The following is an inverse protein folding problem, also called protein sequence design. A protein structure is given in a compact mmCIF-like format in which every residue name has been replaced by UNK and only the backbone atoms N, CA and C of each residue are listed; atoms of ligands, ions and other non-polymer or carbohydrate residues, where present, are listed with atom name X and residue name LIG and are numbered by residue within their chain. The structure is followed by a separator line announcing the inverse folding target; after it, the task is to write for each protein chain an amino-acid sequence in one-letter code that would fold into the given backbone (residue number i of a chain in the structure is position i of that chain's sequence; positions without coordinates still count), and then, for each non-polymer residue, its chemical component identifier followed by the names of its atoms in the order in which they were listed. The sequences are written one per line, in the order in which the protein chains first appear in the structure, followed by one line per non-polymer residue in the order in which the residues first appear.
data_IF_939878150843
#
_entry.id   IF_939878150843
#
_cell.length_a   1.000
_cell.length_b   1.000
_cell.length_c   1.000
_cell.angle_alpha   90.00
_cell.angle_beta   90.00
_cell.angle_gamma   90.00
#
_symmetry.space_group_name_H-M   'P 1'
#
loop_
_entity.id
_entity.type
_entity.pdbx_description
1 polymer ?
#
# COMPACT_ATOMS: atom_id res chain seq x y z
N UNK A 1 3.65 -13.72 8.39
CA UNK A 1 4.96 -12.44 8.58
C UNK A 1 4.51 -11.51 8.63
N UNK A 2 5.70 -10.61 9.43
CA UNK A 2 5.49 -9.34 10.33
C UNK A 2 6.31 -8.37 9.35
N UNK A 3 6.19 -7.39 8.87
CA UNK A 3 7.24 -6.18 8.95
C UNK A 3 6.71 -4.66 8.99
N UNK A 4 7.72 -3.83 9.02
CA UNK A 4 7.67 -2.25 9.60
C UNK A 4 6.66 -2.14 8.39
N UNK A 5 6.01 -1.27 8.07
CA UNK A 5 5.36 -0.14 7.04
C UNK A 5 5.55 1.63 7.65
N UNK A 6 6.25 2.09 6.83
CA UNK A 6 6.63 3.32 7.13
C UNK A 6 4.87 4.17 6.47
N UNK A 7 4.05 4.86 7.59
CA UNK A 7 3.15 5.84 6.64
C UNK A 7 2.99 6.96 6.06
N UNK A 8 3.02 7.09 4.61
CA UNK A 8 2.83 8.39 3.80
C UNK A 8 1.90 8.79 3.66
N UNK A 9 0.31 8.46 3.79
CA UNK A 9 -0.82 8.98 3.47
C UNK A 9 -1.78 8.29 4.43
N UNK A 10 -2.20 8.90 5.42
CA UNK A 10 -3.27 8.98 6.10
C UNK A 10 -4.58 8.39 5.58
N UNK A 11 -5.42 7.72 6.20
CA UNK A 11 -6.93 7.44 6.01
C UNK A 11 -7.57 8.98 4.96
N UNK A 12 -8.15 8.84 3.94
CA UNK A 12 -9.33 10.08 3.71
C UNK A 12 -8.50 11.44 3.75
N UNK A 13 -7.05 11.08 3.34
CA UNK A 13 -6.23 12.05 2.68
C UNK A 13 -6.37 12.21 1.36
N UNK A 14 -6.31 13.72 0.89
CA UNK A 14 -6.38 13.54 -0.27
C UNK A 14 -4.64 14.53 -1.26
N UNK A 15 -3.75 14.36 -0.03
CA UNK A 15 -2.53 15.00 -0.11
C UNK A 15 -2.14 13.72 -0.46
N UNK A 16 -1.45 13.61 -1.60
CA UNK A 16 -0.24 12.19 -2.21
C UNK A 16 0.79 12.92 -1.34
N UNK A 17 1.38 12.32 -0.47
CA UNK A 17 2.59 12.35 0.19
C UNK A 17 3.79 11.23 -0.09
N UNK A 18 4.73 11.49 0.18
CA UNK A 18 5.38 10.26 -0.46
C UNK A 18 6.97 10.59 1.00
N UNK A 19 7.92 9.43 0.87
CA UNK A 19 8.96 9.56 1.29
C UNK A 19 10.10 9.65 1.05
N UNK A 20 10.84 10.62 0.60
CA UNK A 20 11.83 10.74 -0.31
C UNK A 20 12.90 9.95 0.37
N UNK A 21 13.39 8.54 -0.43
CA UNK A 21 14.12 7.64 0.45
C UNK A 21 15.47 7.70 0.63
N UNK A 22 16.41 9.15 -0.30
CA UNK A 22 17.10 8.96 0.11
C UNK A 22 17.64 10.07 1.66
N UNK A 23 16.68 10.79 1.68
CA UNK A 23 16.34 11.69 2.55
C UNK A 23 15.88 11.54 3.89
N UNK A 24 15.07 10.80 3.74
CA UNK A 24 13.97 9.75 5.00
C UNK A 24 12.68 11.18 4.85
N UNK A 25 12.99 12.24 4.30
CA UNK A 25 11.90 13.65 4.41
C UNK A 25 10.44 12.89 4.10
N UNK A 26 9.38 13.32 4.56
CA UNK A 26 8.20 13.57 4.09
C UNK A 26 7.92 14.67 2.99
N UNK A 27 7.67 14.42 1.71
CA UNK A 27 7.99 15.28 0.44
C UNK A 27 5.89 15.64 0.29
N UNK A 28 5.43 16.78 -0.11
CA UNK A 28 4.39 16.58 -1.00
C UNK A 28 4.67 16.02 -2.08
N UNK A 29 4.27 15.40 -2.78
CA UNK A 29 3.77 14.88 -4.25
C UNK A 29 3.24 15.72 -4.93
N UNK A 30 1.32 15.11 -4.38
CA UNK A 30 0.70 16.02 -5.10
C UNK A 30 -0.50 16.18 -4.31
N UNK A 31 -1.51 16.97 -4.97
CA UNK A 31 -3.10 17.01 -4.31
C UNK A 31 -3.53 16.08 -5.33
N UNK A 32 -4.48 15.25 -5.00
CA UNK A 32 -5.04 14.08 -6.20
C UNK A 32 -6.09 14.90 -6.85
N UNK A 33 -5.98 14.72 -8.51
CA UNK A 33 -6.43 15.85 -9.86
C UNK A 33 -8.41 15.35 -9.36
N UNK A 34 -8.50 14.03 -8.82
CA UNK A 34 -9.78 13.72 -8.88
C UNK A 34 -10.17 13.91 -6.78
N UNK A 35 -11.36 14.14 -6.36
CA UNK A 35 -12.48 14.25 -5.31
C UNK A 35 -12.41 12.92 -4.39
N UNK A 36 -11.25 12.40 -4.62
CA UNK A 36 -11.09 10.74 -4.13
C UNK A 36 -10.44 11.35 -3.27
N UNK A 37 -10.52 9.98 -2.07
CA UNK A 37 -9.34 9.94 -0.68
C UNK A 37 -8.84 8.53 -0.72
N UNK A 38 -8.08 8.55 0.13
CA UNK A 38 -7.07 7.13 0.52
C UNK A 38 -8.27 6.35 1.51
N UNK A 39 -8.34 5.36 0.97
CA UNK A 39 -9.66 4.38 1.48
C UNK A 39 -8.88 3.71 3.26
N UNK A 40 -7.45 3.61 3.39
CA UNK A 40 -7.09 2.92 4.75
C UNK A 40 -5.67 4.05 4.41
N UNK A 41 -4.94 3.51 5.33
CA UNK A 41 -3.31 4.22 5.44
C UNK A 41 -2.77 3.51 4.45
N UNK A 42 -1.61 4.40 3.64
CA UNK A 42 -1.08 3.79 2.61
C UNK A 42 0.28 4.29 3.07
N UNK A 43 1.62 3.66 2.54
CA UNK A 43 2.76 3.74 3.23
C UNK A 43 3.49 2.43 2.04
N UNK A 44 4.89 2.30 2.78
CA UNK A 44 5.56 1.22 1.98
C UNK A 44 6.38 0.54 2.90
N UNK A 45 6.73 -1.05 2.98
CA UNK A 45 7.14 -1.85 3.55
C UNK A 45 9.11 -1.33 3.49
N UNK A 46 9.37 -1.10 4.76
CA UNK A 46 10.88 -0.51 4.94
C UNK A 46 11.72 -1.68 4.38
N UNK A 47 12.82 -1.34 3.92
CA UNK A 47 13.86 -2.04 3.42
C UNK A 47 13.58 -3.38 2.17
N UNK A 48 12.27 -2.58 1.52
CA UNK A 48 11.85 -3.93 0.33
C UNK A 48 12.25 -2.86 -1.03
N UNK A 49 12.31 -3.81 -2.47
CA UNK A 49 12.59 -2.88 -3.51
C UNK A 49 10.99 -4.22 -4.52
N UNK A 50 10.76 -3.33 -4.75
CA UNK A 50 9.18 -4.12 -5.63
C UNK A 50 9.88 -3.70 -7.15
N UNK A 51 8.91 -4.37 -8.13
CA UNK A 51 9.77 -4.74 -9.29
C UNK A 51 9.77 -3.34 -10.41
N UNK A 52 9.02 -2.13 -9.85
CA UNK A 52 9.24 -0.59 -10.48
C UNK A 52 10.00 -0.10 -10.38
N UNK A 53 10.89 -0.38 -9.14
CA UNK A 53 12.13 -0.18 -8.53
C UNK A 53 11.81 0.82 -6.94
N UNK A 54 10.41 0.85 -6.86
CA UNK A 54 10.32 1.91 -5.58
C UNK A 54 10.12 0.79 -3.92
N UNK A 55 9.83 1.28 -3.17
CA UNK A 55 9.77 0.04 -1.95
C UNK A 55 8.32 -0.41 -2.24
N UNK A 56 8.01 -1.36 -1.46
CA UNK A 56 6.60 -2.22 -1.90
C UNK A 56 5.35 -1.60 -1.31
N UNK A 57 4.57 -1.46 -2.11
CA UNK A 57 3.39 -0.51 -1.06
C UNK A 57 2.44 -1.62 -0.32
N UNK A 58 2.28 -0.39 0.45
CA UNK A 58 1.21 -1.29 1.71
C UNK A 58 0.27 -0.10 2.67
N UNK A 59 -1.33 -0.82 1.92
CA UNK A 59 -2.03 -0.50 2.13
C UNK A 59 -3.01 -1.47 3.91
N UNK A 60 -2.44 0.02 5.31
CA UNK A 60 -2.69 -0.54 6.55
C UNK A 60 -3.89 -0.35 7.06
N UNK A 61 -4.82 -1.46 7.34
CA UNK A 61 -6.61 -1.32 7.92
C UNK A 61 -6.24 -0.81 9.40
N UNK A 62 -6.60 0.16 9.65
CA UNK A 62 -6.84 0.51 11.15
C UNK A 62 -8.15 2.07 10.68
N UNK A 63 -8.84 1.73 9.77
CA UNK A 63 -9.74 2.31 10.09
C UNK A 63 -10.84 3.34 11.53
N UNK A 64 -10.34 3.15 12.50
CA UNK A 64 -11.01 3.86 13.82
C UNK A 64 -9.98 4.93 14.28
N UNK A 65 -8.69 4.96 13.57
CA UNK A 65 -7.38 5.71 14.13
C UNK A 65 -6.79 6.12 13.09
N UNK A 66 -6.57 7.78 13.81
CA UNK A 66 -5.84 8.40 12.61
C UNK A 66 -4.58 8.04 12.57
N UNK A 67 -3.44 7.91 11.65
CA UNK A 67 -2.50 8.10 12.10
C UNK A 67 -1.21 9.47 10.83
N UNK A 68 0.13 9.33 11.49
CA UNK A 68 0.63 10.82 10.56
C UNK A 68 1.77 10.04 9.46
N UNK A 69 1.77 11.01 8.60
CA UNK A 69 3.18 10.65 7.57
C UNK A 69 4.69 10.44 8.49
N UNK A 70 5.54 9.12 8.04
CA UNK A 70 6.15 8.59 8.44
C UNK A 70 5.83 8.12 10.37
N UNK A 71 4.84 7.73 10.50
CA UNK A 71 4.67 6.58 11.42
C UNK A 71 5.03 5.42 11.20
N UNK A 72 5.75 4.81 12.02
CA UNK A 72 5.97 3.54 11.42
C UNK A 72 5.01 2.38 12.28
N UNK A 73 4.75 1.10 11.56
CA UNK A 73 3.60 0.13 11.78
C UNK A 73 4.28 -1.09 11.90
N UNK A 74 4.07 -1.67 12.62
CA UNK A 74 4.00 -3.39 12.12
C UNK A 74 2.85 -3.76 11.96
N UNK A 75 3.24 -4.35 10.75
CA UNK A 75 2.02 -4.77 9.77
C UNK A 75 2.00 -6.02 9.28
N UNK A 76 0.77 -6.79 9.27
CA UNK A 76 1.63 -8.37 8.88
C UNK A 76 -0.04 -8.52 7.43
N UNK A 77 0.96 -8.84 6.06
CA UNK A 77 -0.31 -9.24 5.24
C UNK A 77 -1.18 -10.00 5.31
N UNK A 78 -2.26 -9.53 4.31
CA UNK A 78 -3.49 -10.34 4.52
C UNK A 78 -4.13 -10.40 3.05
N UNK A 79 -3.76 -9.99 2.07
CA UNK A 79 -3.94 -9.62 0.74
C UNK A 79 -2.94 -9.02 -0.35
N UNK A 80 -3.08 -9.20 -1.46
CA UNK A 80 -2.49 -8.20 -2.29
C UNK A 80 -3.26 -7.92 -3.55
N UNK A 81 -3.68 -6.68 -3.75
CA UNK A 81 -3.98 -6.11 -5.04
C UNK A 81 -2.87 -5.84 -5.96
N UNK A 82 -3.62 -6.56 -6.94
CA UNK A 82 -2.54 -6.36 -8.11
C UNK A 82 -3.11 -6.02 -9.34
N UNK A 83 -2.22 -4.58 -9.53
CA UNK A 83 -2.43 -3.69 -10.80
C UNK A 83 -1.64 -3.56 -11.75
N UNK A 84 -1.19 -3.10 -13.09
CA UNK A 84 -0.69 -2.51 -13.52
C UNK A 84 -1.16 -0.96 -14.21
N UNK A 85 0.14 -0.13 -13.72
CA UNK A 85 -0.14 1.21 -14.35
C UNK A 85 0.78 1.36 -15.72
N UNK A 86 0.98 3.03 -15.67
CA UNK A 86 1.61 3.78 -16.52
C UNK A 86 3.47 3.37 -16.39
N UNK A 87 3.98 3.00 -15.09
CA UNK A 87 4.89 2.91 -14.20
C UNK A 87 5.71 1.29 -14.70
N UNK A 88 4.26 0.61 -14.19
CA UNK A 88 5.10 -1.23 -14.46
C UNK A 88 3.73 -1.62 -13.54
N UNK A 89 4.23 -3.06 -13.08
CA UNK A 89 3.15 -3.60 -12.02
C UNK A 89 3.82 -3.08 -10.95
N UNK A 90 2.35 -2.54 -10.29
CA UNK A 90 2.15 -2.17 -9.29
C UNK A 90 1.25 -2.85 -8.04
N UNK A 91 1.80 -3.59 -7.28
CA UNK A 91 1.04 -4.58 -6.08
C UNK A 91 0.94 -3.49 -5.03
N UNK A 92 -0.04 -3.85 -4.80
CA UNK A 92 -0.59 -3.34 -2.85
C UNK A 92 -0.98 -4.04 -2.42
N UNK A 93 0.30 -4.32 -1.04
CA UNK A 93 -0.44 -5.15 0.12
C UNK A 93 -1.18 -5.11 0.66
N UNK A 94 -2.26 -5.53 1.15
CA UNK A 94 -3.29 -5.17 2.37
C UNK A 94 -2.94 -5.72 3.64
N UNK A 95 -2.76 -5.03 4.39
CA UNK A 95 -2.41 -4.92 5.91
C UNK A 95 -3.23 -4.97 7.07
N UNK A 96 -3.27 -5.92 8.44
CA UNK A 96 -3.61 -5.10 9.65
C UNK A 96 -2.22 -4.85 10.19
N UNK A 97 -2.79 -4.25 11.41
CA UNK A 97 -1.82 -3.88 12.47
C UNK A 97 -1.60 -5.22 13.48
N UNK A 98 -0.38 -5.27 14.21
CA UNK A 98 0.26 -6.74 14.51
C UNK A 98 -0.46 -6.35 16.13
N UNK A 99 -1.69 -6.29 15.93
CA UNK A 99 -2.34 -6.25 17.76
C UNK A 99 -3.51 -7.42 17.64
N UNK A 100 -3.99 -7.85 19.10
CA UNK A 100 -4.76 -8.62 19.36
C UNK A 100 -5.96 -8.15 19.08
N UNK A 101 -6.42 -7.56 18.90
CA UNK A 101 -7.95 -6.47 18.44
C UNK A 101 -8.37 -6.63 17.32
N UNK A 102 -6.94 -7.58 16.15
CA UNK A 102 -7.40 -7.53 14.87
C UNK A 102 -7.20 -9.20 14.58
N UNK A 103 -6.59 -9.71 15.65
CA UNK A 103 -6.53 -10.95 15.69
C UNK A 103 -7.30 -11.93 14.90
N UNK A 104 -8.62 -11.41 14.61
CA UNK A 104 -9.89 -12.17 13.87
C UNK A 104 -9.72 -11.67 12.36
N UNK A 105 -8.47 -10.83 11.93
CA UNK A 105 -8.94 -10.33 10.42
C UNK A 105 -7.51 -11.76 9.53
N UNK A 106 -8.00 -12.74 8.99
CA UNK A 106 -6.13 -13.13 8.42
C UNK A 106 -6.01 -13.55 7.04
N UNK A 107 -7.91 -13.21 6.46
CA UNK A 107 -7.45 -13.50 4.72
C UNK A 107 -8.74 -12.20 4.35
N UNK A 108 -8.58 -12.15 3.10
CA UNK A 108 -8.93 -11.21 2.75
C UNK A 108 -11.16 -11.30 2.88
N UNK A 109 -11.19 -12.45 3.22
CA UNK A 109 -12.65 -13.13 3.24
C UNK A 109 -13.06 -12.14 4.30
N UNK A 110 -11.98 -11.95 5.70
CA UNK A 110 -12.43 -11.78 6.94
C UNK A 110 -12.67 -10.02 6.80
N UNK A 111 -12.08 -9.40 5.76
CA UNK A 111 -12.44 -7.81 5.43
C UNK A 111 -14.00 -7.64 4.87
N UNK A 112 -14.37 -6.72 5.34
CA UNK A 112 -15.92 -5.98 4.70
C UNK A 112 -15.50 -5.87 2.75
N UNK A 113 -17.04 -6.80 2.39
CA UNK A 113 -16.65 -6.76 1.02
C UNK A 113 -16.86 -5.07 0.74
N UNK A 114 -17.32 -4.34 0.75
CA UNK A 114 -17.45 -2.91 0.77
C UNK A 114 -15.97 -2.49 0.63
N UNK A 115 -15.35 -2.50 1.44
CA UNK A 115 -14.10 -1.77 1.54
C UNK A 115 -13.19 -2.64 0.84
N UNK A 116 -13.24 -3.35 0.32
CA UNK A 116 -12.23 -4.21 -0.67
C UNK A 116 -12.99 -3.41 -1.78
N UNK A 117 -13.78 -3.29 -2.05
CA UNK A 117 -14.11 -2.95 -3.39
C UNK A 117 -13.86 -1.15 -3.51
N UNK A 118 -14.09 -0.53 -2.46
CA UNK A 118 -13.13 0.94 -2.29
C UNK A 118 -12.21 0.51 -2.71
N UNK A 119 -11.48 0.06 -2.32
CA UNK A 119 -9.48 0.35 -2.32
C UNK A 119 -9.70 -0.22 -3.82
N UNK A 120 -10.10 -0.94 -4.57
CA UNK A 120 -10.28 -1.44 -5.91
C UNK A 120 -10.52 -0.04 -6.87
N UNK A 121 -11.88 0.11 -6.25
CA UNK A 121 -12.83 1.51 -6.95
C UNK A 121 -11.35 2.87 -7.11
N UNK A 122 -11.42 3.05 -5.92
CA UNK A 122 -10.00 4.04 -5.68
C UNK A 122 -8.79 3.86 -6.14
N UNK A 123 -7.80 2.72 -6.50
CA UNK A 123 -7.26 2.77 -7.30
C UNK A 123 -7.46 2.89 -8.86
N UNK A 124 -8.05 2.48 -9.17
CA UNK A 124 -8.30 2.02 -10.86
C UNK A 124 -9.26 3.37 -10.94
N UNK A 125 -9.09 4.64 -10.34
CA UNK A 125 -10.05 5.82 -10.61
C UNK A 125 -9.78 7.04 -10.00
N UNK A 126 -8.50 7.27 -9.13
CA UNK A 126 -7.68 8.25 -8.42
C UNK A 126 -6.73 8.63 -9.49
N UNK A 127 -6.50 8.54 -10.19
CA UNK A 127 -5.52 9.12 -11.74
C UNK A 127 -6.61 9.21 -12.71
N UNK A 128 -7.75 9.17 -12.68
CA UNK A 128 -8.85 9.16 -14.03
C UNK A 128 -8.31 10.90 -14.86
N UNK A 129 -7.89 11.70 -13.80
CA UNK A 129 -8.53 13.35 -14.14
C UNK A 129 -6.61 13.53 -14.27
N UNK A 130 -5.41 12.93 -13.93
CA UNK A 130 -4.28 13.11 -14.53
C UNK A 130 -4.30 12.81 -15.66
N UNK A 131 -3.36 13.67 -16.63
CA UNK A 131 -2.75 13.76 -18.63
C UNK A 131 -2.12 12.52 -18.27
N UNK A 132 -2.39 11.46 -19.06
CA UNK A 132 -1.33 10.20 -19.76
C UNK A 132 -1.62 9.26 -18.59
N UNK A 133 -2.47 9.42 -17.80
CA UNK A 133 -2.19 7.98 -16.37
C UNK A 133 -3.48 7.47 -17.04
N UNK A 134 -2.95 5.75 -16.80
CA UNK A 134 -3.94 4.82 -16.64
C UNK A 134 -3.60 3.80 -15.75
N UNK A 135 -4.68 3.14 -15.29
CA UNK A 135 -4.92 1.99 -14.41
C UNK A 135 -5.35 0.40 -14.87
N UNK A 136 -5.00 -0.47 -15.37
CA UNK A 136 -5.26 -1.67 -15.18
C UNK A 136 -5.36 -2.78 -13.84
N UNK A 137 -6.60 -2.96 -13.70
CA UNK A 137 -6.60 -3.99 -12.18
C UNK A 137 -6.31 -5.64 -12.76
N UNK A 138 -5.88 -6.22 -11.94
CA UNK A 138 -5.16 -8.15 -12.56
C UNK A 138 -6.20 -8.22 -11.43
N UNK A 139 -6.60 -7.88 -10.22
CA UNK A 139 -7.25 -8.52 -9.10
C UNK A 139 -6.69 -8.82 -8.00
N UNK A 140 -7.15 -9.30 -6.82
CA UNK A 140 -7.06 -9.58 -5.73
C UNK A 140 -6.21 -10.95 -5.73
N UNK A 141 -5.57 -11.41 -4.72
CA UNK A 141 -4.07 -12.48 -4.88
C UNK A 141 -4.47 -12.25 -3.04
N UNK A 142 -4.69 -13.68 -2.59
CA UNK A 142 -4.49 -14.19 -1.12
C UNK A 142 -3.31 -13.98 -0.07
N UNK A 143 -3.11 -14.10 1.21
CA UNK A 143 -2.35 -13.95 1.95
C UNK A 143 -0.85 -14.45 1.38
N UNK A 144 -0.60 -15.87 0.54
CA UNK A 144 0.53 -16.56 0.68
C UNK A 144 1.10 -15.88 -0.94
N UNK A 145 0.35 -15.38 -1.48
CA UNK A 145 0.95 -14.56 -2.41
C UNK A 145 1.30 -12.94 -2.03
N UNK A 146 0.66 -12.61 -1.30
CA UNK A 146 0.97 -11.11 -0.57
C UNK A 146 2.46 -11.44 0.33
N UNK A 147 2.53 -12.21 0.87
CA UNK A 147 3.21 -12.62 1.82
C UNK A 147 4.94 -13.19 0.71
N UNK A 148 4.54 -14.02 -0.24
CA UNK A 148 5.69 -14.07 -1.34
C UNK A 148 5.95 -13.16 -2.16
N UNK A 149 5.05 -12.17 -2.23
CA UNK A 149 5.55 -10.65 -3.17
C UNK A 149 6.29 -10.04 -1.67
N UNK A 150 6.04 -9.89 -0.82
CA UNK A 150 7.47 -9.27 0.43
C UNK A 150 7.88 -9.97 -0.14
N UNK A 151 8.55 -10.78 0.28
CA UNK A 151 9.63 -11.89 0.65
C UNK A 151 10.29 -11.44 -0.67
N UNK A 152 10.01 -11.76 -1.59
CA UNK A 152 10.80 -11.27 -3.25
C UNK A 152 11.32 -10.04 -3.15
N UNK A 153 10.54 -8.83 -2.50
CA UNK A 153 11.05 -7.26 -2.35
C UNK A 153 12.07 -7.18 -1.81
N UNK A 154 11.74 -8.04 -0.39
CA UNK A 154 13.26 -8.10 0.81
C UNK A 154 14.56 -8.79 -0.12
N UNK A 155 14.42 -9.27 -0.79
CA UNK A 155 15.23 -10.25 -1.55
C UNK A 155 16.04 -9.20 -2.49
N UNK A 156 15.10 -8.75 -3.18
CA UNK A 156 15.61 -7.73 -4.28
C UNK A 156 16.42 -6.61 -3.43
N UNK A 157 15.98 -5.97 -2.16
CA UNK A 157 16.31 -5.40 -1.82
C UNK A 157 17.60 -5.33 -0.88
N UNK A 158 17.92 -6.77 -0.54
CA UNK A 158 19.12 -7.34 -0.11
C UNK A 158 20.50 -7.42 -1.36
N UNK A 159 19.79 -8.24 -2.33
CA UNK A 159 20.51 -8.25 -3.74
C UNK A 159 21.03 -7.00 -4.29
N UNK A 160 20.36 -5.88 -4.04
CA UNK A 160 20.92 -4.22 -4.59
C UNK A 160 21.76 -3.77 -3.49
N UNK A 161 22.23 -4.50 -2.29
CA UNK A 161 23.10 -3.27 -1.44
C UNK A 161 24.50 -3.85 -1.31
N UNK A 162 24.75 -4.68 -2.83
CA UNK A 162 26.35 -4.96 -3.11
C UNK A 162 26.51 -4.27 -4.58
#
# INVERSE_FOLDING_TARGET
MKHDVTIEIPRGSRVKYEVDHETGRVRLDRVLFTSMQYPTHYGFFDNTLGEDGDPLDALVMLQDFDLHPGVVVDARPIAVFNMTDDGGGDAKVLCVVDDKRFDHIQELSDVDEFLVKEIEHFFMRYKDLEPGKWVKAEGWADRAAAEAELEASIKRFADTKH
#
